data_IF_089332622155
#
_entry.id   IF_089332622155
#
_cell.length_a   1.000
_cell.length_b   1.000
_cell.length_c   1.000
_cell.angle_alpha   90.00
_cell.angle_beta   90.00
_cell.angle_gamma   90.00
#
_symmetry.space_group_name_H-M   'P 1'
#
loop_
_entity.id
_entity.type
_entity.pdbx_description
1 polymer ?
#
# COMPACT_ATOMS: atom_id res chain seq x y z
N UNK A 1 12.22 40.88 -12.30
CA UNK A 1 10.92 40.96 -12.42
C UNK A 1 10.94 39.79 -13.75
N UNK A 2 10.28 38.55 -13.55
CA UNK A 2 9.97 37.76 -14.80
C UNK A 2 8.30 37.36 -13.91
N UNK A 3 7.47 37.39 -14.81
CA UNK A 3 6.04 37.19 -14.86
C UNK A 3 6.08 35.59 -14.55
N UNK A 4 5.27 35.29 -13.24
CA UNK A 4 5.04 33.88 -12.88
C UNK A 4 4.14 33.46 -13.54
N UNK A 5 3.93 32.74 -14.85
CA UNK A 5 3.13 32.18 -15.61
C UNK A 5 2.64 30.85 -14.61
N UNK A 6 1.13 31.27 -14.67
CA UNK A 6 0.34 30.60 -13.84
C UNK A 6 -0.64 29.27 -15.01
N UNK A 7 0.61 27.96 -14.74
CA UNK A 7 0.11 27.05 -14.99
C UNK A 7 -0.45 25.91 -13.90
N UNK A 8 -2.46 26.11 -14.52
CA UNK A 8 -2.95 25.38 -14.14
C UNK A 8 -2.14 23.66 -13.89
N UNK A 9 -2.47 22.82 -12.98
CA UNK A 9 -2.33 21.39 -12.73
C UNK A 9 -2.46 20.50 -13.86
N UNK A 10 -1.82 20.11 -14.43
CA UNK A 10 -2.08 19.03 -15.24
C UNK A 10 -3.20 17.67 -14.76
N UNK A 11 -4.14 17.79 -15.43
CA UNK A 11 -5.52 16.86 -14.49
C UNK A 11 -5.32 15.64 -15.05
N UNK A 12 -4.17 15.42 -16.01
CA UNK A 12 -3.60 14.23 -16.79
C UNK A 12 -3.55 13.27 -16.26
N UNK A 13 -2.51 13.22 -14.95
CA UNK A 13 -2.20 11.80 -14.50
C UNK A 13 -3.67 11.68 -13.35
N UNK A 14 -4.27 12.54 -13.03
CA UNK A 14 -5.63 12.68 -12.66
C UNK A 14 -6.37 11.98 -12.81
N UNK A 15 -6.86 11.96 -14.51
CA UNK A 15 -7.44 10.82 -14.94
C UNK A 15 -7.12 9.48 -14.89
N UNK A 16 -5.66 9.11 -15.26
CA UNK A 16 -5.08 8.28 -14.98
C UNK A 16 -5.73 7.16 -14.18
N UNK A 17 -5.38 7.41 -12.40
CA UNK A 17 -5.77 7.17 -11.52
C UNK A 17 -7.75 6.84 -11.87
N UNK A 18 -8.72 8.06 -12.17
CA UNK A 18 -9.70 7.56 -12.52
C UNK A 18 -11.04 7.20 -13.44
N UNK A 19 -9.59 6.84 -14.23
CA UNK A 19 -9.72 5.67 -15.19
C UNK A 19 -9.53 4.20 -15.23
N UNK A 20 -9.22 4.15 -13.93
CA UNK A 20 -9.17 2.77 -13.44
C UNK A 20 -10.58 2.50 -12.83
N UNK A 21 -11.30 3.61 -12.04
CA UNK A 21 -12.45 3.48 -11.50
C UNK A 21 -13.47 3.42 -12.37
N UNK A 22 -13.29 3.98 -13.65
CA UNK A 22 -14.29 3.56 -14.59
C UNK A 22 -14.70 2.23 -15.17
N UNK A 23 -13.08 1.67 -14.84
CA UNK A 23 -13.20 0.28 -15.49
C UNK A 23 -13.88 -0.85 -14.41
N UNK A 24 -13.70 -0.03 -13.52
CA UNK A 24 -14.63 -1.44 -12.33
C UNK A 24 -16.11 -1.36 -12.31
N UNK A 25 -17.05 -0.21 -12.55
CA UNK A 25 -18.16 0.01 -12.77
C UNK A 25 -18.86 -0.39 -13.41
N UNK A 26 -18.54 -1.21 -14.69
CA UNK A 26 -18.62 -1.72 -15.52
C UNK A 26 -19.09 -3.09 -15.65
N UNK A 27 -18.47 -3.75 -14.86
CA UNK A 27 -18.11 -5.48 -14.43
C UNK A 27 -19.08 -5.51 -13.56
N UNK A 28 -19.55 -4.39 -12.63
CA UNK A 28 -20.41 -4.79 -11.11
C UNK A 28 -21.69 -5.04 -11.87
N UNK A 29 -22.33 -4.72 -13.03
CA UNK A 29 -23.97 -4.99 -13.23
C UNK A 29 -24.24 -6.51 -13.96
N UNK A 30 -23.22 -7.23 -13.68
CA UNK A 30 -23.40 -8.98 -14.72
C UNK A 30 -23.75 -9.99 -13.13
N UNK A 31 -23.90 -9.36 -11.69
CA UNK A 31 -23.71 -10.51 -10.51
C UNK A 31 -24.93 -10.21 -9.52
N UNK A 32 -25.88 -9.22 -10.27
CA UNK A 32 -27.42 -8.87 -9.45
C UNK A 32 -28.20 -10.24 -9.57
N UNK A 33 -27.62 -11.06 -8.87
CA UNK A 33 -29.03 -12.30 -8.93
C UNK A 33 -29.75 -11.85 -8.03
N UNK A 34 -30.95 -11.83 -8.01
CA UNK A 34 -32.22 -11.35 -7.48
C UNK A 34 -32.25 -12.17 -5.61
N UNK A 35 -32.00 -11.39 -4.77
CA UNK A 35 -32.74 -11.63 -3.90
C UNK A 35 -33.81 -10.66 -3.69
N UNK A 36 -35.05 -11.10 -3.80
CA UNK A 36 -36.29 -10.78 -3.19
C UNK A 36 -36.39 -10.48 -1.27
N UNK A 37 -35.78 -9.37 -0.90
CA UNK A 37 -36.32 -8.91 0.65
C UNK A 37 -36.92 -7.88 0.50
N UNK A 38 -38.12 -7.96 1.09
CA UNK A 38 -38.83 -7.04 0.78
C UNK A 38 -37.99 -5.76 2.57
N UNK A 39 -37.52 -4.84 2.03
CA UNK A 39 -37.23 -3.55 2.89
C UNK A 39 -38.41 -3.61 4.25
N UNK A 40 -38.09 -4.02 5.28
CA UNK A 40 -38.90 -3.25 6.49
C UNK A 40 -38.05 -1.95 7.17
N UNK A 41 -39.29 -1.12 6.99
CA UNK A 41 -38.96 0.08 7.50
C UNK A 41 -39.09 1.58 6.11
N UNK A 42 -40.10 2.69 5.78
CA UNK A 42 -40.17 2.75 4.85
C UNK A 42 -39.04 3.99 4.86
N UNK A 43 -37.88 3.46 4.00
CA UNK A 43 -37.03 4.13 3.39
C UNK A 43 -37.35 4.79 2.43
N UNK A 44 -37.13 6.06 1.54
CA UNK A 44 -37.23 6.37 0.94
C UNK A 44 -35.90 5.43 -0.25
N UNK A 45 -36.53 5.46 -1.49
CA UNK A 45 -35.22 4.38 -2.52
C UNK A 45 -34.53 5.18 -2.31
N UNK A 46 -32.94 4.69 -2.06
CA UNK A 46 -31.52 5.32 -2.09
C UNK A 46 -31.72 6.33 -3.43
N UNK A 47 -31.24 7.16 -4.13
CA UNK A 47 -31.18 8.19 -4.63
C UNK A 47 -29.82 7.87 -5.61
N UNK A 48 -29.15 6.79 -5.98
CA UNK A 48 -27.82 6.55 -6.42
C UNK A 48 -27.12 7.74 -7.14
N UNK A 49 -28.16 8.37 -8.26
CA UNK A 49 -27.61 9.48 -9.09
C UNK A 49 -27.18 10.52 -8.35
N UNK A 50 -28.10 11.29 -7.29
CA UNK A 50 -27.96 12.10 -6.20
C UNK A 50 -26.70 11.98 -5.50
N UNK A 51 -26.81 10.70 -4.81
CA UNK A 51 -25.64 10.54 -3.92
C UNK A 51 -24.00 10.64 -4.97
N UNK A 52 -23.99 10.03 -6.35
CA UNK A 52 -23.40 10.19 -7.05
C UNK A 52 -22.37 11.57 -7.40
N UNK A 53 -23.46 12.21 -7.68
CA UNK A 53 -23.37 14.31 -7.51
C UNK A 53 -22.66 14.56 -6.59
N UNK A 54 -23.22 14.34 -5.64
CA UNK A 54 -22.43 14.64 -4.07
C UNK A 54 -20.97 13.79 -4.16
N UNK A 55 -20.72 12.84 -4.52
CA UNK A 55 -19.33 12.25 -4.40
C UNK A 55 -18.57 13.39 -5.04
N UNK A 56 -19.04 13.55 -6.86
CA UNK A 56 -18.28 14.41 -7.62
C UNK A 56 -18.09 16.03 -7.35
N UNK A 57 -18.69 16.41 -6.36
CA UNK A 57 -18.78 17.44 -6.15
C UNK A 57 -17.99 18.00 -5.33
N UNK A 58 -17.93 16.57 -4.05
CA UNK A 58 -17.12 16.89 -2.96
C UNK A 58 -15.48 16.57 -3.74
N UNK A 59 -15.36 15.41 -4.46
CA UNK A 59 -13.82 15.44 -5.37
C UNK A 59 -13.27 16.71 -5.91
N UNK A 60 -14.66 17.44 -6.74
CA UNK A 60 -13.89 18.67 -7.55
C UNK A 60 -13.09 19.31 -6.57
N UNK A 61 -14.45 19.46 -5.47
CA UNK A 61 -14.01 20.62 -4.06
C UNK A 61 -12.62 20.34 -3.86
N UNK A 62 -11.92 19.28 -3.40
CA UNK A 62 -10.65 18.47 -2.96
C UNK A 62 -9.75 18.37 -3.86
N UNK A 63 -10.31 18.46 -5.12
CA UNK A 63 -9.04 18.58 -6.28
C UNK A 63 -8.26 20.00 -6.38
N UNK A 64 -9.88 21.34 -6.24
CA UNK A 64 -9.47 22.44 -6.21
C UNK A 64 -8.43 22.99 -5.22
N UNK A 65 -8.23 21.72 -4.12
CA UNK A 65 -7.99 22.30 -2.59
C UNK A 65 -6.22 22.09 -2.64
N UNK A 66 -6.17 21.43 -3.20
CA UNK A 66 -4.86 20.79 -3.62
C UNK A 66 -3.48 21.85 -3.96
N UNK A 67 -2.51 22.06 -2.43
CA UNK A 67 -2.05 23.38 -3.02
C UNK A 67 -0.51 23.47 -1.88
N UNK A 68 0.22 24.38 -1.35
CA UNK A 68 1.36 24.54 -1.22
C UNK A 68 1.05 23.81 0.36
N UNK A 69 -0.09 23.65 1.09
CA UNK A 69 -0.36 23.62 2.15
C UNK A 69 -0.30 22.12 2.39
N UNK A 70 -0.65 20.96 1.38
CA UNK A 70 -0.54 19.99 1.41
C UNK A 70 1.01 19.47 0.81
N UNK A 71 1.52 20.30 -0.07
CA UNK A 71 3.26 19.64 -0.46
C UNK A 71 3.68 19.65 0.52
N UNK A 72 3.12 20.75 1.19
CA UNK A 72 4.22 21.20 3.16
C UNK A 72 4.10 20.23 3.85
N UNK A 73 2.66 19.75 4.19
CA UNK A 73 2.35 18.49 4.86
C UNK A 73 3.07 16.87 4.65
N UNK A 74 2.87 17.00 3.33
CA UNK A 74 3.73 15.62 3.20
C UNK A 74 5.86 15.67 2.90
N UNK A 75 5.91 16.66 2.74
CA UNK A 75 7.69 17.00 2.85
C UNK A 75 7.65 17.20 4.46
N UNK A 76 6.98 17.72 5.75
CA UNK A 76 6.70 17.54 6.60
C UNK A 76 6.83 16.36 7.32
N UNK A 77 6.09 15.30 6.88
CA UNK A 77 5.44 14.00 7.33
C UNK A 77 7.06 12.89 7.35
N UNK A 78 7.70 13.02 5.70
CA UNK A 78 9.16 12.77 5.12
C UNK A 78 9.83 13.16 6.09
N UNK A 79 9.83 14.20 6.68
CA UNK A 79 10.94 14.98 7.68
C UNK A 79 10.83 14.18 8.82
N UNK A 80 9.99 14.62 9.54
CA UNK A 80 9.69 13.91 10.53
C UNK A 80 10.11 12.06 10.76
N UNK A 81 9.33 11.69 9.70
CA UNK A 81 9.99 9.92 9.53
C UNK A 81 11.35 10.17 9.87
N UNK A 82 11.99 10.73 9.03
CA UNK A 82 13.50 10.56 8.97
C UNK A 82 13.82 10.51 10.59
N UNK A 83 13.80 12.09 10.73
CA UNK A 83 13.96 12.58 12.37
C UNK A 83 13.70 11.54 13.69
N UNK A 84 12.73 10.76 13.20
CA UNK A 84 12.14 9.36 14.19
C UNK A 84 13.21 8.19 13.99
N UNK A 85 13.52 7.82 12.34
CA UNK A 85 14.50 6.59 12.30
C UNK A 85 15.64 7.31 12.80
N UNK A 86 16.07 8.29 12.73
CA UNK A 86 17.83 8.72 13.05
C UNK A 86 17.50 8.43 14.43
N UNK A 87 16.79 9.36 15.42
CA UNK A 87 16.99 9.31 17.12
C UNK A 87 16.83 8.14 17.92
N UNK A 88 15.88 6.97 17.00
CA UNK A 88 16.12 5.85 17.01
C UNK A 88 16.61 5.07 16.91
N UNK A 89 17.64 4.93 16.05
CA UNK A 89 19.29 4.76 15.62
C UNK A 89 20.31 4.92 17.13
N UNK A 90 20.35 6.21 17.10
CA UNK A 90 20.72 7.07 17.87
C UNK A 90 20.53 6.55 19.38
N UNK A 91 19.57 6.43 20.16
CA UNK A 91 19.50 5.90 21.20
C UNK A 91 19.72 4.46 20.96
N UNK A 92 19.42 3.33 20.26
CA UNK A 92 20.27 2.19 20.21
C UNK A 92 21.71 1.88 20.17
N UNK A 93 22.28 3.18 19.88
CA UNK A 93 23.38 2.94 20.81
C UNK A 93 23.82 3.19 21.81
N UNK A 94 22.93 3.42 22.73
CA UNK A 94 23.01 3.27 24.43
C UNK A 94 22.27 2.00 24.74
N UNK A 95 21.62 1.25 24.15
CA UNK A 95 20.50 -0.02 24.16
C UNK A 95 21.15 -1.07 24.96
N UNK A 96 22.06 -1.04 26.03
CA UNK A 96 22.61 -2.05 26.86
C UNK A 96 22.06 -1.07 27.58
N UNK A 97 21.58 -0.15 28.23
CA UNK A 97 19.99 0.47 28.72
C UNK A 97 18.74 0.29 28.56
N UNK A 98 18.16 -0.74 29.46
CA UNK A 98 17.36 -0.83 28.95
C UNK A 98 15.77 0.45 28.51
N UNK A 99 15.72 1.65 28.63
CA UNK A 99 15.04 2.63 28.57
C UNK A 99 15.26 3.14 27.21
N UNK A 100 16.49 3.18 27.10
CA UNK A 100 17.17 2.97 26.00
C UNK A 100 16.74 2.45 24.43
N UNK A 101 16.95 0.97 24.69
CA UNK A 101 16.48 0.13 24.20
C UNK A 101 15.02 0.35 23.97
N UNK A 102 14.47 0.57 24.55
CA UNK A 102 13.24 0.24 24.65
C UNK A 102 12.41 1.79 23.46
N UNK A 103 12.56 3.03 24.05
CA UNK A 103 12.37 4.27 23.66
C UNK A 103 12.64 4.39 22.02
N UNK A 104 14.02 3.62 21.59
CA UNK A 104 14.78 3.66 20.66
C UNK A 104 14.23 2.81 19.55
N UNK A 105 13.88 1.28 19.88
CA UNK A 105 12.72 0.45 19.09
C UNK A 105 11.29 0.78 18.63
N UNK A 106 10.97 1.43 19.87
CA UNK A 106 9.41 2.75 19.81
C UNK A 106 9.48 3.74 18.61
N UNK A 107 10.54 4.38 18.60
CA UNK A 107 10.71 5.17 17.79
C UNK A 107 11.34 4.69 16.28
N UNK A 108 12.01 3.33 16.30
CA UNK A 108 12.09 2.73 14.66
C UNK A 108 10.85 2.29 14.70
N UNK A 109 9.77 1.35 15.37
CA UNK A 109 8.96 0.61 14.72
C UNK A 109 7.91 1.86 14.22
N UNK A 110 7.58 3.23 14.97
CA UNK A 110 6.87 4.27 14.38
C UNK A 110 7.36 4.61 13.27
N UNK A 111 8.65 4.96 13.26
CA UNK A 111 9.45 5.43 12.04
C UNK A 111 9.03 4.49 10.41
N UNK A 112 9.24 3.07 10.82
CA UNK A 112 8.72 2.14 9.75
C UNK A 112 7.19 2.06 9.56
N UNK A 113 6.39 2.02 10.50
CA UNK A 113 5.26 2.37 10.29
C UNK A 113 4.58 3.65 9.18
N UNK A 114 5.03 4.70 9.69
CA UNK A 114 5.11 5.52 8.84
C UNK A 114 5.22 5.46 7.58
N UNK A 115 6.61 5.36 7.27
CA UNK A 115 7.15 4.96 5.85
C UNK A 115 6.81 4.41 4.85
N UNK A 116 5.70 2.48 5.41
CA UNK A 116 5.26 1.87 4.72
C UNK A 116 3.94 2.44 4.55
N UNK A 117 3.25 2.79 5.75
CA UNK A 117 1.79 2.93 5.68
C UNK A 117 0.94 4.32 5.20
N UNK A 118 1.93 5.55 5.26
CA UNK A 118 1.91 6.71 5.14
C UNK A 118 2.07 7.81 4.67
N UNK A 119 3.50 7.09 4.52
CA UNK A 119 4.50 8.27 2.87
C UNK A 119 4.37 6.84 1.56
N UNK A 120 5.26 5.73 1.93
CA UNK A 120 5.22 4.92 0.53
C UNK A 120 4.28 4.74 -0.21
N UNK A 121 2.90 3.53 0.93
CA UNK A 121 1.36 3.64 0.81
C UNK A 121 1.21 4.64 -0.56
N UNK A 122 0.68 6.10 0.31
CA UNK A 122 0.39 6.90 -0.44
C UNK A 122 0.94 7.70 -1.44
N UNK A 123 2.05 7.64 -1.53
CA UNK A 123 3.40 8.21 -3.20
C UNK A 123 3.07 7.21 -4.03
N UNK A 124 3.09 5.67 -3.71
CA UNK A 124 3.02 4.69 -4.67
C UNK A 124 1.33 4.48 -5.12
N UNK A 125 0.54 5.06 -4.69
CA UNK A 125 -0.83 5.18 -5.29
C UNK A 125 -0.92 6.94 -6.30
N UNK A 126 0.20 7.09 -5.98
CA UNK A 126 0.06 8.63 -6.94
C UNK A 126 -0.33 9.68 -6.25
N UNK A 127 -1.01 9.60 -5.14
CA UNK A 127 -1.80 10.92 -4.50
C UNK A 127 -1.02 12.04 -4.30
N UNK A 128 0.66 12.05 -4.51
CA UNK A 128 1.44 13.52 -4.63
C UNK A 128 1.65 13.56 -6.05
N UNK A 129 1.50 13.20 -7.11
CA UNK A 129 2.19 12.91 -8.75
C UNK A 129 1.95 14.40 -9.00
N UNK A 130 0.72 14.99 -8.82
CA UNK A 130 0.51 16.56 -9.00
C UNK A 130 1.90 17.51 -8.60
N UNK A 131 2.36 17.51 -7.61
CA UNK A 131 3.17 18.16 -7.27
C UNK A 131 4.11 18.23 -8.54
N UNK A 132 4.56 16.76 -9.22
CA UNK A 132 5.76 16.79 -9.84
C UNK A 132 7.02 17.25 -9.17
N UNK A 133 7.17 16.82 -8.22
CA UNK A 133 8.24 16.72 -7.39
C UNK A 133 9.23 15.52 -7.75
N UNK A 134 10.34 14.99 -7.99
CA UNK A 134 10.76 13.54 -8.65
C UNK A 134 11.17 12.69 -7.46
N UNK A 135 11.55 13.67 -6.30
CA UNK A 135 11.67 13.03 -4.91
C UNK A 135 10.34 12.95 -4.36
N UNK A 136 9.33 12.82 -4.34
CA UNK A 136 7.88 12.32 -4.08
C UNK A 136 6.93 11.93 -5.03
N UNK A 137 7.74 10.85 -5.58
CA UNK A 137 6.18 10.61 -7.21
C UNK A 137 6.31 9.06 -7.32
N UNK A 138 5.12 8.56 -7.26
CA UNK A 138 4.95 7.07 -7.54
C UNK A 138 6.07 6.44 -8.86
N UNK A 139 6.72 6.83 -9.37
CA UNK A 139 7.34 6.21 -10.24
C UNK A 139 9.22 6.28 -9.89
N UNK A 140 9.12 6.96 -8.93
CA UNK A 140 10.74 7.09 -8.53
C UNK A 140 10.68 6.71 -6.78
N UNK A 141 9.94 6.43 -6.67
CA UNK A 141 9.89 6.46 -4.94
C UNK A 141 10.09 5.18 -4.86
N UNK A 142 10.97 4.96 -4.00
CA UNK A 142 11.39 3.13 -3.47
C UNK A 142 11.66 3.45 -2.14
N UNK A 143 10.42 2.67 -1.84
CA UNK A 143 9.89 2.27 -0.45
C UNK A 143 10.79 1.31 0.29
N UNK A 144 10.72 1.35 2.04
CA UNK A 144 11.30 0.95 2.61
C UNK A 144 11.30 -0.72 2.74
N UNK A 145 11.01 -1.19 2.16
CA UNK A 145 10.24 -2.63 1.94
C UNK A 145 10.87 -3.56 1.23
N UNK A 146 11.19 -5.05 1.49
CA UNK A 146 12.06 -6.18 0.20
C UNK A 146 10.78 -5.92 -1.28
N UNK A 147 9.78 -5.85 -1.06
CA UNK A 147 8.74 -6.25 -2.62
C UNK A 147 9.86 -4.82 -3.20
N UNK A 148 10.00 -5.29 -4.26
CA UNK A 148 10.10 -3.73 -5.54
C UNK A 148 8.80 -2.51 -5.72
N UNK A 149 8.90 -1.71 -5.73
CA UNK A 149 7.45 -1.06 -5.85
C UNK A 149 7.01 -1.22 -6.83
N UNK A 150 7.42 -2.01 -7.71
CA UNK A 150 6.48 -2.21 -9.12
C UNK A 150 5.65 -3.18 -9.27
N UNK A 151 5.86 -4.25 -8.31
CA UNK A 151 5.76 -5.42 -8.02
C UNK A 151 4.52 -5.16 -7.07
N UNK A 152 4.50 -4.35 -6.14
CA UNK A 152 3.47 -3.93 -5.05
C UNK A 152 2.40 -3.57 -5.83
N UNK A 153 2.69 -2.50 -6.63
CA UNK A 153 1.29 -1.41 -7.79
C UNK A 153 0.92 -2.67 -8.05
N UNK A 154 1.24 -3.63 -9.15
CA UNK A 154 0.60 -4.62 -9.78
C UNK A 154 -0.71 -5.17 -8.93
N UNK A 155 0.55 -5.93 -7.69
CA UNK A 155 -0.64 -6.58 -6.89
C UNK A 155 -1.37 -5.66 -5.88
N UNK A 156 -1.05 -5.16 -5.69
CA UNK A 156 -2.27 -3.57 -4.92
C UNK A 156 -2.95 -3.22 -5.54
N UNK A 157 -2.48 -1.68 -6.60
CA UNK A 157 -3.05 -0.79 -7.22
C UNK A 157 -4.08 -1.12 -8.22
N UNK A 158 -3.89 -2.66 -9.04
CA UNK A 158 -4.41 -3.09 -10.30
C UNK A 158 -5.15 -4.16 -9.62
N UNK A 159 -4.65 -5.11 -8.99
CA UNK A 159 -5.86 -6.13 -8.14
C UNK A 159 -6.85 -5.90 -7.40
N UNK A 160 -5.96 -5.66 -6.45
CA UNK A 160 -6.90 -5.43 -4.99
C UNK A 160 -7.78 -4.20 -5.06
N UNK A 161 -7.19 -2.90 -5.71
CA UNK A 161 -8.22 -1.93 -5.79
C UNK A 161 -9.72 -2.12 -6.86
N UNK A 162 -9.32 -3.67 -8.18
CA UNK A 162 -10.32 -3.85 -8.87
C UNK A 162 -10.73 -4.41 -8.24
N UNK A 163 -10.85 -5.38 -7.20
CA UNK A 163 -11.33 -6.58 -6.79
C UNK A 163 -11.65 -6.47 -4.91
N UNK A 164 -11.23 -5.25 -4.99
CA UNK A 164 -11.62 -5.07 -3.61
C UNK A 164 -12.62 -5.86 -2.64
N UNK A 165 -12.47 -7.11 -1.76
CA UNK A 165 -13.14 -7.68 -1.24
C UNK A 165 -13.79 -8.70 -2.00
N UNK A 166 -13.41 -8.92 -3.14
CA UNK A 166 -14.13 -10.11 -4.10
C UNK A 166 -13.22 -11.31 -3.57
N UNK A 167 -13.92 -12.37 -2.80
CA UNK A 167 -13.03 -13.65 -2.25
C UNK A 167 -12.91 -14.35 -3.83
N UNK A 168 -11.68 -14.95 -3.87
CA UNK A 168 -10.99 -15.28 -4.77
C UNK A 168 -10.25 -14.77 -5.90
N UNK A 169 -10.64 -13.42 -5.82
CA UNK A 169 -9.85 -11.71 -6.75
C UNK A 169 -8.93 -11.15 -5.79
N UNK A 170 -9.73 -10.61 -4.55
CA UNK A 170 -8.74 -10.00 -3.86
C UNK A 170 -8.13 -10.75 -3.01
N UNK A 171 -6.41 -10.56 -3.50
CA UNK A 171 -5.65 -11.59 -2.24
C UNK A 171 -5.27 -11.17 -1.51
N UNK A 172 -5.70 -9.62 -0.86
CA UNK A 172 -5.42 -9.43 0.54
C UNK A 172 -6.43 -9.78 1.44
N UNK A 173 -7.50 -10.65 0.87
CA UNK A 173 -8.01 -10.98 1.30
C UNK A 173 -7.83 -12.30 2.37
N UNK A 174 -6.48 -12.39 3.23
CA UNK A 174 -6.41 -13.20 4.05
C UNK A 174 -4.93 -13.87 3.28
N UNK A 175 -4.58 -13.41 2.22
CA UNK A 175 -3.72 -13.86 1.51
C UNK A 175 -3.44 -15.52 0.98
N UNK A 176 -4.52 -15.89 1.13
CA UNK A 176 -4.78 -17.35 0.51
C UNK A 176 -4.59 -18.75 1.47
N UNK A 177 -4.09 -17.87 2.64
CA UNK A 177 -3.80 -18.87 3.94
C UNK A 177 -4.81 -18.75 4.96
N UNK A 178 -5.21 -17.73 4.94
CA UNK A 178 -6.30 -17.59 6.35
C UNK A 178 -8.00 -17.47 5.46
N UNK A 179 -8.78 -18.37 6.15
CA UNK A 179 -10.27 -18.00 5.75
C UNK A 179 -10.35 -16.80 7.18
N UNK A 180 -10.86 -15.93 6.33
CA UNK A 180 -11.51 -14.41 6.32
C UNK A 180 -13.03 -14.51 6.22
N UNK A 181 -13.58 -14.93 5.53
CA UNK A 181 -15.10 -15.26 5.17
C UNK A 181 -16.33 -16.55 5.42
N UNK A 182 -17.16 -16.02 6.04
CA UNK A 182 -18.53 -17.54 6.30
C UNK A 182 -18.21 -18.76 4.51
N UNK A 183 -18.05 -17.77 3.58
CA UNK A 183 -18.64 -18.25 2.26
C UNK A 183 -17.65 -18.89 1.49
N UNK A 184 -16.43 -18.78 2.75
CA UNK A 184 -15.75 -19.77 2.32
C UNK A 184 -15.58 -20.96 2.69
N UNK A 185 -15.04 -22.03 2.08
CA UNK A 185 -14.83 -23.54 2.81
C UNK A 185 -13.72 -23.64 4.14
N UNK A 186 -15.00 -24.76 5.25
CA UNK A 186 -14.06 -24.52 6.33
C UNK A 186 -12.83 -26.00 6.47
N UNK A 187 -11.84 -25.50 6.81
CA UNK A 187 -10.78 -26.66 7.03
C UNK A 187 -10.53 -26.93 8.17
N UNK A 188 -9.80 -28.57 8.61
CA UNK A 188 -9.47 -28.20 9.92
C UNK A 188 -8.03 -27.65 10.30
N UNK A 189 -7.48 -27.14 9.15
CA UNK A 189 -6.16 -26.53 9.18
C UNK A 189 -6.73 -24.71 9.41
N UNK A 190 -7.80 -24.56 9.73
CA UNK A 190 -8.38 -23.21 10.00
C UNK A 190 -8.41 -22.90 11.54
N UNK A 191 -7.86 -24.41 12.38
CA UNK A 191 -8.39 -23.53 13.80
C UNK A 191 -6.56 -23.52 13.94
N UNK A 192 -5.70 -23.64 13.04
CA UNK A 192 -4.29 -22.98 13.30
C UNK A 192 -4.28 -21.00 13.49
N UNK A 193 -5.37 -20.58 12.57
CA UNK A 193 -5.69 -19.42 12.36
C UNK A 193 -4.82 -18.12 13.10
N UNK A 194 -5.26 -18.86 14.60
CA UNK A 194 -4.54 -17.55 15.72
C UNK A 194 -2.76 -17.95 15.49
N UNK A 195 -1.92 -19.00 15.20
CA UNK A 195 -0.92 -19.13 15.30
C UNK A 195 -0.33 -18.48 13.53
N UNK A 196 -1.18 -18.86 12.56
CA UNK A 196 -0.81 -18.35 11.12
C UNK A 196 -0.57 -16.62 11.06
N UNK A 197 -1.45 -16.29 11.68
CA UNK A 197 -2.13 -14.62 12.14
C UNK A 197 -0.62 -14.17 12.83
N UNK A 198 -0.49 -15.24 13.58
CA UNK A 198 1.16 -14.34 14.46
C UNK A 198 2.58 -14.48 13.63
N UNK A 199 2.42 -15.73 13.04
CA UNK A 199 3.65 -15.90 12.04
C UNK A 199 3.51 -14.85 11.14
N UNK A 200 2.62 -14.93 10.32
CA UNK A 200 1.94 -13.30 9.38
C UNK A 200 2.72 -11.91 9.87
N UNK A 201 2.25 -11.87 10.87
CA UNK A 201 2.49 -10.73 11.83
C UNK A 201 3.88 -10.43 11.93
N UNK A 202 4.78 -11.46 12.11
CA UNK A 202 6.35 -11.46 12.21
C UNK A 202 6.64 -11.17 10.94
N UNK A 203 6.56 -12.14 9.96
CA UNK A 203 7.00 -12.50 8.72
C UNK A 203 6.33 -11.21 7.70
N UNK A 204 5.46 -10.32 7.91
CA UNK A 204 4.32 -9.59 6.83
C UNK A 204 5.23 -9.10 5.80
N UNK A 205 6.56 -8.40 5.97
CA UNK A 205 7.40 -7.80 4.51
C UNK A 205 7.48 -8.58 4.19
N UNK A 206 7.96 -10.01 4.07
CA UNK A 206 8.20 -11.20 3.39
C UNK A 206 7.24 -12.14 3.14
N UNK A 207 6.09 -12.39 3.20
CA UNK A 207 4.67 -12.39 2.81
C UNK A 207 4.19 -11.89 1.86
N UNK A 208 4.00 -10.61 1.78
CA UNK A 208 3.95 -9.55 0.62
C UNK A 208 4.76 -9.68 -0.25
N UNK A 209 5.86 -9.34 0.09
CA UNK A 209 6.65 -9.55 -1.07
C UNK A 209 6.62 -10.78 -1.81
N UNK A 210 6.46 -11.92 -0.99
CA UNK A 210 6.33 -13.44 -1.71
C UNK A 210 5.25 -13.69 -2.89
N UNK A 211 4.07 -12.70 -2.58
CA UNK A 211 3.11 -12.57 -2.68
C UNK A 211 3.15 -11.39 -4.27
N UNK A 212 3.44 -10.50 -4.30
CA UNK A 212 3.72 -9.60 -5.09
C UNK A 212 4.77 -10.30 -6.32
N UNK A 213 5.47 -10.81 -6.16
CA UNK A 213 6.47 -12.16 -6.72
C UNK A 213 5.50 -13.22 -7.42
N UNK A 214 4.36 -13.26 -7.03
CA UNK A 214 3.23 -14.45 -7.48
C UNK A 214 4.05 -15.73 -7.34
N UNK A 215 4.71 -15.76 -6.24
CA UNK A 215 5.86 -16.88 -6.13
C UNK A 215 5.47 -18.49 -6.69
N UNK A 216 4.29 -18.72 -6.49
CA UNK A 216 3.19 -19.83 -6.54
C UNK A 216 3.32 -19.70 -7.94
N UNK A 217 2.80 -18.56 -8.22
CA UNK A 217 2.81 -19.06 -9.92
C UNK A 217 4.03 -19.20 -10.86
N UNK A 218 5.41 -18.21 -10.25
CA UNK A 218 6.73 -18.81 -10.80
C UNK A 218 7.70 -20.02 -10.32
N UNK A 219 6.59 -20.78 -9.07
CA UNK A 219 7.29 -21.88 -8.63
C UNK A 219 6.65 -23.65 -9.73
N UNK A 220 5.70 -23.07 -9.59
CA UNK A 220 4.39 -24.12 -10.47
C UNK A 220 4.73 -24.11 -12.05
N UNK A 221 5.32 -22.41 -12.37
CA UNK A 221 5.78 -22.60 -13.84
C UNK A 221 4.83 -22.43 -15.05
N UNK A 222 3.38 -21.60 -14.00
CA UNK A 222 2.11 -20.94 -14.74
C UNK A 222 2.63 -19.53 -15.33
N UNK A 223 3.26 -18.82 -14.93
CA UNK A 223 4.48 -17.98 -15.20
C UNK A 223 5.21 -18.30 -16.19
N UNK A 224 5.37 -17.36 -17.57
CA UNK A 224 6.52 -17.93 -18.35
C UNK A 224 7.61 -17.57 -18.08
N UNK A 225 8.93 -18.12 -18.29
CA UNK A 225 10.24 -17.66 -17.61
C UNK A 225 10.78 -16.00 -18.18
N UNK A 226 10.02 -16.21 -19.11
CA UNK A 226 10.48 -14.95 -19.82
C UNK A 226 9.69 -13.69 -18.78
N UNK A 227 8.44 -13.66 -18.55
CA UNK A 227 7.95 -12.70 -17.30
C UNK A 227 8.27 -13.15 -16.07
N UNK A 228 8.84 -14.10 -15.71
CA UNK A 228 8.59 -14.68 -14.05
C UNK A 228 10.61 -14.42 -14.04
N UNK A 229 11.19 -14.14 -14.76
CA UNK A 229 12.61 -14.13 -14.58
C UNK A 229 13.47 -12.24 -14.34
N UNK A 230 12.79 -11.90 -14.91
CA UNK A 230 13.03 -10.53 -14.66
C UNK A 230 12.46 -9.55 -13.09
N UNK A 231 11.43 -10.40 -12.77
CA UNK A 231 10.35 -10.16 -11.50
C UNK A 231 11.44 -10.99 -10.42
N UNK A 232 11.80 -11.76 -10.32
CA UNK A 232 12.48 -12.26 -9.40
C UNK A 232 14.20 -11.77 -9.05
N UNK A 233 15.03 -11.41 -10.33
CA UNK A 233 15.74 -10.93 -10.56
C UNK A 233 15.89 -9.52 -9.45
N UNK A 234 14.48 -9.12 -10.22
CA UNK A 234 14.14 -7.51 -9.34
C UNK A 234 14.11 -7.92 -7.63
N UNK A 235 13.73 -8.22 -7.61
CA UNK A 235 12.83 -9.17 -5.60
C UNK A 235 14.41 -9.01 -5.16
N UNK A 236 15.53 -10.19 -5.97
CA UNK A 236 16.58 -11.06 -5.38
C UNK A 236 17.00 -9.48 -5.24
N UNK A 237 17.55 -8.54 -5.68
CA UNK A 237 18.34 -7.22 -6.05
C UNK A 237 17.44 -6.23 -4.83
N UNK A 238 16.18 -6.37 -4.88
CA UNK A 238 15.88 -5.45 -3.53
C UNK A 238 15.97 -6.01 -2.14
N UNK A 239 15.88 -7.59 -1.65
CA UNK A 239 15.65 -7.92 -1.06
C UNK A 239 17.81 -7.92 -0.48
N UNK A 240 18.09 -8.28 -1.50
CA UNK A 240 19.76 -8.30 -0.99
C UNK A 240 20.05 -6.53 -0.56
N UNK A 241 19.67 -5.82 -0.96
CA UNK A 241 20.03 -4.64 -0.74
C UNK A 241 19.23 -4.29 0.75
N UNK A 242 18.02 -5.17 0.89
CA UNK A 242 17.33 -4.43 2.13
C UNK A 242 18.30 -5.24 3.55
N UNK A 243 18.46 -6.74 3.13
CA UNK A 243 18.84 -7.59 3.99
C UNK A 243 19.93 -6.58 4.53
N UNK A 244 21.17 -6.45 3.82
CA UNK A 244 22.32 -6.15 4.10
C UNK A 244 22.15 -4.87 4.72
N UNK A 245 21.40 -3.76 4.45
CA UNK A 245 20.91 -2.56 5.18
C UNK A 245 19.96 -3.14 6.95
N UNK A 246 19.31 -3.99 6.79
CA UNK A 246 18.76 -3.84 8.37
C UNK A 246 19.70 -4.87 9.07
N UNK A 247 19.90 -5.77 8.19
CA UNK A 247 20.51 -6.94 9.54
C UNK A 247 22.51 -6.60 9.31
N UNK A 248 22.72 -5.84 8.73
CA UNK A 248 24.07 -5.59 8.63
C UNK A 248 24.80 -4.44 8.54
N UNK A 249 24.39 -3.55 7.90
CA UNK A 249 25.12 -2.54 8.03
C UNK A 249 24.57 -1.64 9.08
N UNK A 250 22.53 -1.49 9.41
CA UNK A 250 22.53 -0.70 10.70
C UNK A 250 23.00 -1.25 11.93
N UNK A 251 22.68 -2.83 12.04
CA UNK A 251 23.47 -3.28 13.15
C UNK A 251 24.74 -2.91 13.65
N UNK A 252 25.69 -3.08 12.51
CA UNK A 252 27.22 -2.51 13.13
C UNK A 252 26.95 -1.47 12.87
N UNK A 253 26.12 -0.16 12.79
CA UNK A 253 26.78 1.52 12.94
C UNK A 253 26.07 1.33 14.28
N UNK A 254 24.73 0.95 14.75
CA UNK A 254 23.75 1.67 15.71
C UNK A 254 23.45 0.64 16.86
N UNK A 255 24.24 -0.41 17.08
CA UNK A 255 23.87 -1.62 18.11
C UNK A 255 25.74 -1.91 18.49
N UNK A 256 26.16 -1.11 18.48
CA UNK A 256 28.21 -1.08 18.83
C UNK A 256 27.85 -0.96 20.46
#
# INVERSE_FOLDING_TARGET
>A
LRSIDGTTPDTAALDTAAQSDKQSDKQSDKQSGTQSGTPAFGEAAFDEAAFGAELDALRAEVLASLGAEDAAYIRRLVTSQRRLDLAGRALLLAGVVPPAWLVGTALLSLAKILENMEIGHNILHGQWDWMRDPKIHSTTWDWDHVSPAKQWKESHNETHHTYTNVLGRDNDLGYGIMRVDADQPWHLANLGQPLYSFINALFFEWGIASYDLKLHDVITGKMPREESKPRVDAMLTKMRRQVLKDYLADPAVFSA
#
